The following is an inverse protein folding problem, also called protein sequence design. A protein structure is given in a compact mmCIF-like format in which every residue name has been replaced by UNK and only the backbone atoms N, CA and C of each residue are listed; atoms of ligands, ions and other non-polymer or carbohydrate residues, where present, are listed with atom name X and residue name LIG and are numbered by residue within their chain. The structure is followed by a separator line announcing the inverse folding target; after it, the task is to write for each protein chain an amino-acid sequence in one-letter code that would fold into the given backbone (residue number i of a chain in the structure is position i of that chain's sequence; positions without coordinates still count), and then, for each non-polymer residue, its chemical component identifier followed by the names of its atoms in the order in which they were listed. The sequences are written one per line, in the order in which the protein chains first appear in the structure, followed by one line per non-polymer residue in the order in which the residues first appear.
data_IF_168527420302
#
_entry.id   IF_168527420302
#
_cell.length_a   1.000
_cell.length_b   1.000
_cell.length_c   1.000
_cell.angle_alpha   90.00
_cell.angle_beta   90.00
_cell.angle_gamma   90.00
#
_symmetry.space_group_name_H-M   'P 1'
#
loop_
_entity.id
_entity.type
_entity.pdbx_description
1 polymer ?
#
# COMPACT_ATOMS: atom_id res chain seq x y z
N UNK A 1 -2.08 -10.57 19.33
CA UNK A 1 -0.72 -10.90 18.67
C UNK A 1 -1.42 -12.59 17.99
N UNK A 2 -1.54 -12.18 16.66
CA UNK A 2 -2.00 -13.46 15.65
C UNK A 2 -0.68 -13.46 14.75
N UNK A 3 -0.53 -15.17 14.87
CA UNK A 3 0.47 -15.67 13.19
C UNK A 3 -0.37 -16.81 12.73
N UNK A 4 -0.87 -16.82 11.63
CA UNK A 4 -1.80 -17.25 10.42
C UNK A 4 -0.72 -18.37 10.31
N UNK A 5 0.32 -18.19 10.34
CA UNK A 5 0.98 -20.05 9.62
C UNK A 5 1.36 -19.57 8.61
N UNK A 6 0.89 -21.63 8.56
CA UNK A 6 0.99 -21.94 6.48
C UNK A 6 -0.73 -22.49 6.69
N UNK A 7 -1.01 -22.67 5.38
CA UNK A 7 -2.96 -22.42 4.89
C UNK A 7 -3.24 -21.21 4.04
N UNK A 8 -4.00 -20.79 3.32
CA UNK A 8 -5.22 -20.26 3.29
C UNK A 8 -6.04 -19.65 4.06
N UNK A 9 -5.87 -18.99 4.68
CA UNK A 9 -6.46 -18.42 5.93
C UNK A 9 -7.68 -16.95 5.67
N UNK A 10 -8.35 -17.13 6.82
CA UNK A 10 -9.16 -15.48 7.04
C UNK A 10 -8.86 -15.13 7.90
N UNK A 11 -8.24 -13.83 8.17
CA UNK A 11 -7.08 -13.06 9.55
C UNK A 11 -8.87 -11.94 9.93
N UNK A 12 -8.65 -11.73 10.76
CA UNK A 12 -9.48 -11.00 11.70
C UNK A 12 -8.70 -10.40 13.04
N UNK A 13 -8.23 -9.21 13.00
CA UNK A 13 -7.58 -8.71 14.41
C UNK A 13 -8.46 -8.73 15.55
N UNK A 14 -9.88 -7.96 14.60
CA UNK A 14 -10.67 -7.51 16.07
C UNK A 14 -11.19 -6.12 16.26
N UNK A 15 -11.03 -5.52 17.83
CA UNK A 15 -10.64 -4.60 18.25
C UNK A 15 -9.49 -4.07 18.94
N UNK A 16 -8.91 -3.17 19.18
CA UNK A 16 -7.72 -2.73 19.54
C UNK A 16 -6.47 -2.98 18.85
N UNK A 17 -5.11 -2.55 19.16
CA UNK A 17 -3.46 -2.98 18.57
C UNK A 17 -3.32 -4.20 18.58
N UNK A 18 -3.33 -4.23 17.54
CA UNK A 18 -3.11 -6.00 17.02
C UNK A 18 -1.83 -5.97 16.01
N UNK A 19 -0.84 -6.79 16.34
CA UNK A 19 0.03 -7.38 15.84
C UNK A 19 -0.62 -8.74 14.95
N UNK A 20 0.24 -8.32 13.84
CA UNK A 20 -0.57 -9.73 12.47
C UNK A 20 0.42 -10.39 11.64
N UNK A 21 1.06 -11.27 11.93
CA UNK A 21 1.74 -11.78 11.09
C UNK A 21 1.32 -12.69 9.96
N UNK A 22 1.39 -12.44 8.38
CA UNK A 22 0.14 -13.28 7.65
C UNK A 22 0.83 -14.72 7.50
N UNK A 23 2.45 -15.05 7.36
CA UNK A 23 2.78 -16.07 7.14
C UNK A 23 3.18 -16.85 6.07
N UNK A 24 3.22 -17.64 5.19
CA UNK A 24 3.45 -18.56 4.31
C UNK A 24 2.95 -18.12 2.87
N UNK A 25 0.98 -18.69 3.14
CA UNK A 25 0.55 -18.81 1.77
C UNK A 25 -0.55 -17.50 1.85
N UNK A 26 -1.10 -17.26 0.48
CA UNK A 26 -1.80 -16.19 0.46
C UNK A 26 -2.96 -15.73 1.22
N UNK A 27 -3.24 -14.59 1.99
CA UNK A 27 -4.06 -14.86 2.92
C UNK A 27 -4.97 -13.51 2.75
N UNK A 28 -6.29 -13.26 3.25
CA UNK A 28 -6.81 -12.00 3.26
C UNK A 28 -6.86 -11.75 4.92
N UNK A 29 -6.30 -10.55 5.05
CA UNK A 29 -6.10 -10.09 6.25
C UNK A 29 -7.23 -8.79 6.72
N UNK A 30 -8.00 -8.70 7.63
CA UNK A 30 -8.43 -7.61 8.17
C UNK A 30 -8.00 -7.08 10.17
N UNK A 31 -7.06 -5.93 10.03
CA UNK A 31 -6.92 -5.76 10.76
C UNK A 31 -8.19 -5.45 12.23
N UNK A 32 -8.93 -4.13 11.65
CA UNK A 32 -9.95 -4.25 12.26
C UNK A 32 -9.68 -2.71 13.04
N UNK A 33 -10.83 -2.62 14.32
CA UNK A 33 -10.57 -1.16 14.64
C UNK A 33 -9.38 -0.97 15.65
N UNK A 34 -8.77 0.03 15.34
CA UNK A 34 -7.43 0.27 16.35
C UNK A 34 -6.10 0.27 15.23
N UNK A 35 -5.32 0.94 16.38
CA UNK A 35 -3.83 1.18 15.35
C UNK A 35 -2.67 -0.11 15.44
N UNK A 36 -3.48 -0.78 14.04
CA UNK A 36 -2.28 -1.93 13.73
C UNK A 36 -1.19 -2.86 12.98
N UNK A 37 -0.69 -3.29 13.61
CA UNK A 37 1.03 -3.74 12.66
C UNK A 37 0.46 -5.01 12.17
N UNK A 38 0.49 -4.61 10.75
CA UNK A 38 0.58 -6.29 9.87
C UNK A 38 1.60 -6.36 8.66
N UNK A 39 1.72 -7.59 9.00
CA UNK A 39 2.91 -8.02 7.90
C UNK A 39 1.68 -9.10 6.96
N UNK A 40 1.96 -8.66 5.70
CA UNK A 40 1.78 -9.94 4.73
C UNK A 40 1.75 -10.98 4.78
N UNK A 41 1.02 -12.19 4.01
CA UNK A 41 1.47 -13.66 3.80
C UNK A 41 3.06 -13.27 2.76
N UNK A 42 4.18 -13.92 3.21
CA UNK A 42 5.52 -14.50 2.19
C UNK A 42 5.31 -14.72 1.16
N UNK A 43 4.41 -15.83 1.12
CA UNK A 43 3.81 -16.25 -0.57
C UNK A 43 3.36 -15.75 -1.63
N UNK A 44 2.83 -14.67 -1.24
CA UNK A 44 1.39 -13.17 -1.88
C UNK A 44 0.09 -13.89 -2.17
N UNK A 45 -0.27 -12.95 -3.08
CA UNK A 45 -1.91 -12.99 -3.21
C UNK A 45 -2.56 -12.81 -2.82
N UNK A 46 -2.24 -11.98 -1.38
CA UNK A 46 -3.43 -12.11 -0.58
C UNK A 46 -3.86 -10.42 -0.61
N UNK A 47 -5.03 -9.86 0.07
CA UNK A 47 -5.68 -8.50 0.49
C UNK A 47 -5.22 -8.03 2.19
N UNK A 48 -4.77 -7.30 2.38
CA UNK A 48 -4.79 -6.34 3.51
C UNK A 48 -5.14 -5.52 3.84
N UNK A 49 -6.20 -5.43 4.46
CA UNK A 49 -7.18 -4.22 5.05
C UNK A 49 -6.43 -3.66 6.44
N UNK A 50 -5.96 -2.82 6.35
CA UNK A 50 -6.47 -2.05 7.82
C UNK A 50 -7.33 -2.03 8.96
N UNK A 51 -8.38 -1.49 8.20
CA UNK A 51 -9.54 -0.96 8.55
C UNK A 51 -9.49 0.25 9.24
N UNK A 52 -10.08 0.73 10.26
CA UNK A 52 -10.29 1.51 11.47
C UNK A 52 -8.84 1.80 12.70
N UNK A 53 -8.29 2.62 11.95
CA UNK A 53 -7.62 3.67 12.64
C UNK A 53 -6.03 3.87 11.86
N UNK A 54 -4.98 4.05 12.86
CA UNK A 54 -3.71 4.32 12.04
C UNK A 54 -2.81 3.29 11.81
N UNK A 55 -3.17 2.45 10.52
CA UNK A 55 -2.29 1.23 10.54
C UNK A 55 -0.68 1.13 10.07
N UNK A 56 -0.16 0.34 10.54
CA UNK A 56 1.29 -0.10 9.80
C UNK A 56 1.25 -1.90 9.14
N UNK A 57 1.24 -1.43 7.81
CA UNK A 57 1.04 -2.46 6.92
C UNK A 57 2.54 -2.83 6.13
N UNK A 58 2.87 -3.90 6.24
CA UNK A 58 4.17 -4.29 5.58
C UNK A 58 4.05 -5.38 4.82
N UNK A 59 3.76 -5.29 3.23
CA UNK A 59 4.24 -6.16 2.10
C UNK A 59 4.73 -6.96 2.05
N UNK A 60 4.88 -8.40 1.96
CA UNK A 60 6.16 -9.36 1.56
C UNK A 60 5.84 -9.83 0.44
N UNK A 61 7.05 -10.83 -0.02
CA UNK A 61 6.89 -11.53 -1.26
C UNK A 61 6.32 -11.09 -2.82
N UNK A 62 5.35 -11.94 -2.93
CA UNK A 62 4.90 -11.97 -4.42
C UNK A 62 3.66 -10.57 -4.24
N UNK A 63 3.17 -10.15 -5.56
CA UNK A 63 2.01 -9.59 -5.77
C UNK A 63 0.84 -9.59 -4.39
N UNK A 64 1.03 -7.99 -3.72
CA UNK A 64 -0.09 -7.97 -2.79
C UNK A 64 -0.77 -6.53 -3.18
N UNK A 65 -1.97 -6.93 -2.60
CA UNK A 65 -3.18 -5.44 -2.38
C UNK A 65 -3.14 -4.92 -0.77
N UNK A 66 -2.60 -3.84 -0.55
CA UNK A 66 -2.68 -3.02 0.70
C UNK A 66 -3.57 -2.14 0.94
N UNK A 67 -4.31 -2.06 1.23
CA UNK A 67 -6.12 -1.44 1.87
C UNK A 67 -5.85 -0.40 2.75
N UNK A 68 -5.81 1.06 3.16
CA UNK A 68 -5.51 1.26 4.18
C UNK A 68 -6.93 0.87 5.30
N UNK A 69 -8.11 1.99 4.83
CA UNK A 69 -9.48 1.38 5.58
C UNK A 69 -10.35 1.10 5.13
N UNK A 70 -11.16 0.68 4.83
CA UNK A 70 -12.36 -0.39 4.28
C UNK A 70 -12.67 0.07 3.32
N UNK A 71 -12.55 -0.19 2.11
CA UNK A 71 -12.74 -0.18 1.16
C UNK A 71 -14.18 0.51 0.31
N UNK A 72 -14.68 1.71 0.30
CA UNK A 72 -15.79 1.95 -0.15
C UNK A 72 -15.89 2.94 -1.27
N UNK A 73 -16.86 2.27 -1.91
CA UNK A 73 -16.70 2.97 -3.67
C UNK A 73 -17.25 3.66 -4.18
N UNK A 74 -17.46 4.70 -2.80
CA UNK A 74 -17.80 6.07 -3.19
C UNK A 74 -17.45 7.61 -2.31
N UNK A 75 -16.01 7.42 -1.69
CA UNK A 75 -15.56 8.31 -0.73
C UNK A 75 -16.24 8.71 0.64
N UNK A 76 -17.38 7.54 0.98
CA UNK A 76 -18.23 8.37 1.79
C UNK A 76 -17.90 8.04 3.33
N UNK A 77 -16.38 6.83 3.27
CA UNK A 77 -16.23 6.99 4.63
C UNK A 77 -16.32 7.87 5.46
N UNK A 78 -16.79 7.46 7.16
CA UNK A 78 -16.77 8.32 7.96
C UNK A 78 -15.18 7.81 9.31
N UNK A 79 -14.49 7.08 8.68
CA UNK A 79 -13.70 5.95 9.08
C UNK A 79 -12.21 6.47 8.50
N UNK A 80 -11.51 7.44 9.31
CA UNK A 80 -10.65 7.75 8.81
C UNK A 80 -9.07 7.72 9.47
N UNK A 81 -7.96 6.75 8.83
CA UNK A 81 -6.68 6.54 9.41
C UNK A 81 -5.97 7.03 8.88
N UNK A 82 -4.75 7.52 9.30
CA UNK A 82 -3.00 7.51 8.63
C UNK A 82 -2.33 6.66 8.28
N UNK A 83 -2.75 5.90 7.09
CA UNK A 83 -1.65 4.71 7.29
C UNK A 83 -0.30 4.77 6.70
N UNK A 84 0.64 3.71 7.17
CA UNK A 84 1.90 3.54 6.53
C UNK A 84 1.53 1.82 6.10
N UNK A 85 1.76 1.97 4.52
CA UNK A 85 1.80 0.97 3.88
C UNK A 85 3.18 0.58 2.84
N UNK A 86 3.79 -0.27 3.26
CA UNK A 86 5.07 -0.27 2.36
C UNK A 86 5.19 -1.70 1.57
N UNK A 87 5.35 -1.24 0.56
CA UNK A 87 5.57 -2.43 -0.64
C UNK A 87 6.55 -3.44 -0.51
N UNK A 88 6.38 -4.53 -0.79
CA UNK A 88 7.34 -5.59 -0.80
C UNK A 88 8.56 -6.16 -1.97
N UNK A 89 9.45 -7.24 -2.14
CA UNK A 89 9.64 -6.92 -3.25
C UNK A 89 9.56 -7.33 -4.54
N UNK A 90 8.40 -7.64 -4.92
CA UNK A 90 6.85 -7.08 -6.23
C UNK A 90 5.91 -6.32 -6.20
N UNK A 91 5.58 -6.25 -7.36
CA UNK A 91 4.52 -5.62 -7.62
C UNK A 91 3.22 -5.06 -6.34
N UNK A 92 2.81 -4.13 -6.30
CA UNK A 92 1.94 -4.06 -4.88
C UNK A 92 0.98 -2.93 -5.75
N UNK A 93 -0.41 -3.21 -5.17
CA UNK A 93 -1.69 -2.42 -5.37
C UNK A 93 -1.91 -1.96 -3.85
N UNK A 94 -1.47 -0.31 -3.67
CA UNK A 94 -1.81 0.49 -2.52
C UNK A 94 -3.15 1.26 -2.99
N UNK A 95 -4.13 0.86 -2.16
CA UNK A 95 -5.46 1.05 -2.14
C UNK A 95 -5.92 2.38 -0.35
N UNK A 96 -4.74 3.47 -0.26
CA UNK A 96 -4.71 4.66 0.68
C UNK A 96 -6.36 4.83 1.35
N UNK A 97 -7.52 4.88 0.43
CA UNK A 97 -8.40 5.12 1.02
C UNK A 97 -8.47 6.38 1.58
N UNK A 98 -8.92 6.47 3.07
CA UNK A 98 -9.44 7.98 3.73
C UNK A 98 -8.25 8.60 4.63
N UNK A 99 -7.40 9.33 4.68
CA UNK A 99 -6.91 9.67 5.34
C UNK A 99 -5.15 10.72 4.97
N UNK A 100 -4.53 11.04 5.54
CA UNK A 100 -2.98 11.29 4.69
C UNK A 100 -1.91 10.17 5.45
N UNK A 101 -1.93 9.19 3.82
CA UNK A 101 -1.07 8.37 4.20
C UNK A 101 -0.18 8.37 3.35
N UNK A 102 1.01 7.42 3.79
CA UNK A 102 2.16 6.76 3.16
C UNK A 102 2.73 5.92 2.53
N UNK A 103 3.03 5.49 1.18
CA UNK A 103 2.78 4.67 0.36
C UNK A 103 4.39 4.44 0.16
N UNK A 104 5.37 3.19 1.14
CA UNK A 104 6.56 3.41 0.56
C UNK A 104 6.90 2.37 -0.49
N UNK A 105 7.49 2.74 -1.67
CA UNK A 105 7.58 1.88 -2.71
C UNK A 105 8.96 0.54 -2.32
N UNK A 106 8.77 -0.42 -2.97
CA UNK A 106 9.46 -1.78 -3.14
C UNK A 106 10.30 -1.55 -4.73
N UNK A 107 10.75 -2.30 -5.05
CA UNK A 107 11.15 -3.16 -6.29
C UNK A 107 10.64 -3.57 -7.64
N UNK A 108 8.76 -3.39 -7.19
CA UNK A 108 8.02 -3.85 -7.94
C UNK A 108 7.81 -2.59 -8.64
N UNK A 109 6.48 -3.14 -9.72
CA UNK A 109 6.17 -2.07 -10.45
C UNK A 109 4.43 -1.63 -9.68
N UNK A 110 4.70 -0.76 -9.23
CA UNK A 110 3.24 -0.26 -7.91
C UNK A 110 2.41 0.27 -8.51
N UNK A 111 1.04 0.29 -8.17
CA UNK A 111 -0.36 1.20 -8.16
C UNK A 111 -0.37 1.76 -6.81
N UNK A 112 -0.48 2.98 -6.83
CA UNK A 112 -0.66 3.83 -6.20
C UNK A 112 -1.80 4.62 -6.17
N UNK A 113 -3.04 4.36 -5.12
CA UNK A 113 -4.06 4.86 -5.17
C UNK A 113 -4.31 5.91 -3.65
N UNK A 114 -4.28 6.88 -3.75
CA UNK A 114 -4.71 7.85 -2.56
C UNK A 114 -5.81 8.12 -1.96
N UNK A 115 -6.72 8.29 -2.86
CA UNK A 115 -8.12 8.63 -2.87
C UNK A 115 -8.18 9.61 -1.89
N UNK A 116 -8.53 9.90 -0.89
CA UNK A 116 -8.91 11.12 -0.03
C UNK A 116 -7.98 11.61 1.06
N UNK A 117 -7.14 12.49 0.69
CA UNK A 117 -6.36 12.90 1.67
C UNK A 117 -5.14 13.96 0.83
N UNK A 118 -4.08 13.65 2.21
CA UNK A 118 -2.83 14.39 1.29
C UNK A 118 -2.21 12.99 1.32
N UNK A 119 -1.84 12.45 0.40
CA UNK A 119 -0.87 11.16 0.40
C UNK A 119 -0.01 11.31 -0.31
N UNK A 120 1.01 10.30 0.15
CA UNK A 120 2.75 10.77 -0.05
C UNK A 120 2.93 9.30 -0.66
N UNK A 121 3.98 9.08 -1.35
CA UNK A 121 4.68 8.08 -2.39
C UNK A 121 5.75 8.87 -2.08
N UNK A 122 7.04 7.55 -1.10
CA UNK A 122 8.11 7.13 -0.54
C UNK A 122 8.72 6.50 -1.64
N UNK A 123 10.19 6.39 -2.17
CA UNK A 123 10.98 5.32 -2.76
C UNK A 123 11.93 5.57 -1.64
N UNK A 124 11.43 5.64 -0.54
CA UNK A 124 12.71 5.55 0.77
C UNK A 124 13.30 4.21 1.11
N UNK A 125 14.86 3.99 0.82
CA UNK A 125 15.31 2.53 0.86
C UNK A 125 15.63 2.30 -0.62
N UNK A 126 15.41 3.16 -1.48
CA UNK A 126 15.78 2.56 -2.86
C UNK A 126 17.24 2.72 -2.95
N UNK A 127 17.78 1.96 -3.24
CA UNK A 127 19.47 1.96 -3.75
C UNK A 127 19.83 2.07 -5.24
N UNK A 128 18.57 2.87 -5.89
CA UNK A 128 19.00 3.07 -7.57
C UNK A 128 18.50 4.33 -7.84
N UNK A 129 18.33 4.98 -8.79
CA UNK A 129 18.04 6.51 -9.26
C UNK A 129 16.28 5.85 -9.92
N UNK A 130 15.64 6.77 -8.96
CA UNK A 130 14.07 6.78 -9.05
C UNK A 130 13.62 7.49 -10.66
N UNK A 131 13.28 6.97 -11.56
CA UNK A 131 12.26 7.77 -12.44
C UNK A 131 10.76 7.52 -12.02
N UNK A 132 10.17 8.69 -11.47
CA UNK A 132 9.28 8.47 -10.89
C UNK A 132 8.38 9.77 -11.67
N UNK A 133 7.01 9.31 -12.10
CA UNK A 133 6.45 10.71 -13.04
C UNK A 133 4.71 10.37 -12.29
N UNK A 134 3.63 11.32 -11.62
CA UNK A 134 2.43 11.26 -11.02
C UNK A 134 1.59 11.45 -12.56
N UNK A 135 2.31 12.10 -13.68
CA UNK A 135 1.22 11.92 -14.43
C UNK A 135 1.50 10.33 -15.13
N UNK A 136 1.87 9.50 -14.84
CA UNK A 136 1.31 8.05 -15.47
C UNK A 136 0.09 7.72 -14.33
N UNK A 137 -0.77 7.51 -14.96
CA UNK A 137 -2.15 7.21 -14.19
C UNK A 137 -2.18 5.86 -14.33
N UNK A 138 -3.16 5.52 -13.35
CA UNK A 138 -3.73 3.67 -13.23
C UNK A 138 -4.06 3.22 -14.15
N UNK A 139 -4.74 4.32 -14.67
CA UNK A 139 -5.87 3.38 -15.99
C UNK A 139 -4.95 3.92 -17.25
N UNK A 140 -3.91 3.63 -17.39
CA UNK A 140 -3.11 4.09 -18.83
C UNK A 140 -2.98 3.13 -19.91
N UNK A 141 -3.71 3.33 -21.15
CA UNK A 141 -3.24 2.66 -22.37
C UNK A 141 -2.32 2.66 -23.20
N UNK A 142 -1.00 3.21 -22.75
CA UNK A 142 0.17 3.19 -23.20
C UNK A 142 1.11 2.61 -22.83
N UNK A 143 1.41 1.27 -23.79
CA UNK A 143 2.20 0.38 -23.59
C UNK A 143 3.71 0.55 -23.12
N UNK A 144 4.07 1.88 -23.30
CA UNK A 144 5.82 2.48 -22.37
C UNK A 144 5.57 2.64 -21.02
N UNK A 145 4.40 2.78 -20.44
CA UNK A 145 3.77 3.04 -19.42
C UNK A 145 3.25 2.10 -18.26
N UNK A 146 3.29 0.43 -19.18
CA UNK A 146 3.13 -0.28 -18.31
C UNK A 146 3.74 -0.89 -17.16
N UNK A 147 5.34 -0.43 -17.70
CA UNK A 147 6.19 -1.21 -16.91
C UNK A 147 6.65 -0.01 -15.88
N UNK A 148 6.05 0.90 -15.32
CA UNK A 148 6.28 2.18 -14.52
C UNK A 148 5.58 2.00 -13.46
N UNK A 149 5.69 2.88 -12.18
CA UNK A 149 4.68 2.91 -11.11
C UNK A 149 4.07 3.74 -11.77
N UNK A 150 2.83 4.04 -11.07
CA UNK A 150 1.51 4.20 -11.45
C UNK A 150 0.56 5.21 -10.52
N UNK A 151 0.20 6.52 -10.92
CA UNK A 151 -0.14 6.90 -9.21
C UNK A 151 -1.59 8.21 -9.98
N UNK A 152 -2.61 7.92 -8.47
CA UNK A 152 -3.84 8.62 -8.60
C UNK A 152 -4.05 8.91 -8.06
N UNK A 153 -4.36 10.15 -7.42
CA UNK A 153 -5.27 11.26 -6.15
C UNK A 153 -3.85 11.03 -5.33
N UNK A 154 -2.40 11.65 -5.70
CA UNK A 154 -1.55 11.42 -4.76
C UNK A 154 -1.19 12.69 -4.93
N UNK A 155 -0.48 13.62 -3.83
CA UNK A 155 -0.34 14.82 -3.70
C UNK A 155 1.58 14.33 -3.46
N UNK A 156 1.60 13.99 -2.76
CA UNK A 156 3.32 13.95 -2.34
C UNK A 156 4.12 12.79 -2.90
N UNK A 157 5.65 13.27 -3.57
CA UNK A 157 6.66 12.53 -3.78
C UNK A 157 7.40 12.41 -3.42
N UNK A 158 8.46 11.44 -3.19
CA UNK A 158 9.85 11.98 -2.57
C UNK A 158 10.66 10.38 -3.07
N UNK A 159 12.08 11.27 -3.26
CA UNK A 159 12.86 9.67 -4.12
C UNK A 159 14.08 9.82 -2.64
N UNK A 160 14.95 9.11 -2.81
CA UNK A 160 16.35 8.71 -1.57
C UNK A 160 17.65 9.38 -1.75
N UNK A 161 18.42 8.36 -1.76
CA UNK A 161 19.70 8.63 -2.27
C UNK A 161 20.46 8.39 -3.33
N UNK A 162 19.62 8.26 -4.46
CA UNK A 162 19.89 8.23 -5.99
C UNK A 162 19.85 9.95 -6.27
N UNK A 163 20.26 9.98 -8.10
CA UNK A 163 20.33 10.84 -8.24
C UNK A 163 18.88 11.16 -9.26
N UNK A 164 17.57 11.24 -8.43
CA UNK A 164 16.33 11.21 -8.49
C UNK A 164 15.46 11.82 -10.11
N UNK A 165 14.86 11.33 -10.70
CA UNK A 165 14.18 11.94 -11.61
C UNK A 165 12.43 12.03 -10.87
N UNK A 166 12.38 13.28 -9.99
CA UNK A 166 10.51 13.07 -10.08
C UNK A 166 9.57 14.25 -10.38
N UNK A 167 8.36 13.70 -11.16
CA UNK A 167 7.89 14.40 -12.15
C UNK A 167 6.52 14.94 -11.16
N UNK A 168 6.19 15.95 -10.68
CA UNK A 168 4.57 15.80 -10.10
C UNK A 168 3.44 16.37 -11.08
N UNK A 169 2.59 16.23 -10.66
CA UNK A 169 1.35 15.87 -11.56
C UNK A 169 1.08 17.69 -12.77
N UNK A 170 1.06 17.46 -13.69
CA UNK A 170 0.75 18.94 -14.42
C UNK A 170 -0.64 19.04 -13.97
N UNK A 171 -1.32 20.46 -13.55
CA UNK A 171 -2.86 20.86 -13.28
C UNK A 171 -3.31 21.66 -14.34
#
# INVERSE_FOLDING_TARGET
LINAGMGLDLVFGGSGRDVIAGGSEAKDIFGGQGDDFIRSPSGGGGIVYGNEGNDWMEGQGNMNTLTGDNSELFFNSRIIGHDVMTAGENDTDFDAESGDDIMVQGIGINRNNGMAGFDWVSYKGADYAVDADMNVSLFVNQQNNLLRDRFDLVEGLSGWDGNDKLTGREV
#
